data_IF_306282116800
#
_entry.id   IF_306282116800
#
_cell.length_a   1.000
_cell.length_b   1.000
_cell.length_c   1.000
_cell.angle_alpha   90.00
_cell.angle_beta   90.00
_cell.angle_gamma   90.00
#
_symmetry.space_group_name_H-M   'P 1'
#
loop_
_entity.id
_entity.type
_entity.pdbx_description
1 polymer ?
#
# COMPACT_ATOMS: atom_id res chain seq x y z
N UNK A 1 0.76 16.02 -25.23
CA UNK A 1 1.56 16.28 -24.15
C UNK A 1 2.32 15.08 -23.79
N UNK A 2 3.66 14.93 -24.37
CA UNK A 2 4.19 13.87 -24.38
C UNK A 2 4.20 12.84 -23.37
N UNK A 3 3.95 12.19 -23.36
CA UNK A 3 3.79 10.96 -22.30
C UNK A 3 4.62 10.32 -21.82
N UNK A 4 4.64 10.76 -20.26
CA UNK A 4 5.94 10.33 -19.45
C UNK A 4 6.03 8.77 -19.93
N UNK A 5 7.11 8.35 -20.29
CA UNK A 5 7.96 6.90 -20.53
C UNK A 5 7.59 5.67 -19.51
N UNK A 6 6.76 4.40 -19.84
CA UNK A 6 6.73 3.85 -18.55
C UNK A 6 8.02 2.99 -17.90
N UNK A 7 8.18 2.95 -16.61
CA UNK A 7 9.58 2.95 -15.74
C UNK A 7 9.49 2.01 -14.65
N UNK A 8 8.16 1.24 -14.99
CA UNK A 8 7.76 0.11 -13.55
C UNK A 8 7.30 -0.48 -13.96
N UNK A 9 7.31 -2.42 -14.02
CA UNK A 9 8.21 -2.43 -13.07
C UNK A 9 9.70 -2.69 -13.67
N UNK A 10 11.04 -1.90 -13.43
CA UNK A 10 12.29 -2.66 -14.10
C UNK A 10 12.51 -4.00 -14.19
N UNK A 11 12.03 -4.50 -15.05
CA UNK A 11 12.64 -5.73 -15.34
C UNK A 11 13.63 -5.93 -15.93
N UNK A 12 14.42 -7.32 -15.83
CA UNK A 12 15.58 -7.47 -16.68
C UNK A 12 14.71 -7.33 -18.23
N UNK A 13 15.99 -7.67 -19.08
CA UNK A 13 15.03 -7.64 -20.89
C UNK A 13 15.37 -8.80 -21.06
N UNK A 14 15.21 -9.99 -20.29
CA UNK A 14 15.04 -11.54 -20.23
C UNK A 14 13.48 -11.47 -20.19
N UNK A 15 13.53 -10.76 -19.36
CA UNK A 15 11.30 -11.24 -19.01
C UNK A 15 10.26 -10.29 -20.05
N UNK A 16 9.59 -11.07 -21.12
CA UNK A 16 8.98 -10.54 -22.28
C UNK A 16 8.10 -9.23 -21.80
N UNK A 17 7.91 -8.87 -20.30
CA UNK A 17 6.93 -8.08 -19.51
C UNK A 17 7.73 -6.27 -19.59
N UNK A 18 6.84 -5.68 -20.61
CA UNK A 18 7.95 -4.27 -20.92
C UNK A 18 6.80 -3.49 -19.26
N UNK A 19 7.94 -2.10 -19.45
CA UNK A 19 7.39 -1.52 -17.96
C UNK A 19 5.58 -0.85 -18.26
N UNK A 20 4.96 -1.69 -17.40
CA UNK A 20 3.74 -1.28 -17.56
C UNK A 20 3.20 0.31 -17.38
N UNK A 21 3.90 0.67 -16.37
CA UNK A 21 3.25 1.97 -15.28
C UNK A 21 4.82 2.94 -15.13
N UNK A 22 4.65 4.31 -15.82
CA UNK A 22 5.25 5.61 -15.29
C UNK A 22 5.02 5.60 -13.40
N UNK A 23 6.04 5.67 -12.36
CA UNK A 23 6.45 5.62 -11.46
C UNK A 23 7.78 6.71 -10.96
N UNK A 24 7.27 7.43 -10.41
CA UNK A 24 8.02 8.71 -9.75
C UNK A 24 7.64 9.09 -8.71
N UNK A 25 8.07 9.07 -7.91
CA UNK A 25 7.93 9.31 -6.22
C UNK A 25 8.36 10.89 -6.20
N UNK A 26 9.07 11.36 -6.61
CA UNK A 26 9.78 12.78 -6.75
C UNK A 26 9.01 13.85 -7.07
N UNK A 27 8.42 13.72 -8.43
CA UNK A 27 7.30 14.22 -9.32
C UNK A 27 6.27 14.22 -9.00
N UNK A 28 5.27 12.89 -8.57
CA UNK A 28 4.04 12.53 -8.24
C UNK A 28 3.23 12.58 -7.19
N UNK A 29 4.54 12.44 -6.02
CA UNK A 29 3.97 12.48 -4.83
C UNK A 29 4.47 13.74 -3.92
N UNK A 30 3.50 14.27 -3.15
CA UNK A 30 4.14 15.55 -2.35
C UNK A 30 5.23 15.54 -1.32
N UNK A 31 6.11 16.64 -0.92
CA UNK A 31 7.78 16.03 -0.64
C UNK A 31 7.42 15.60 1.08
N UNK A 32 6.01 15.91 1.41
CA UNK A 32 5.72 15.69 3.02
C UNK A 32 5.18 13.87 2.87
N UNK A 33 4.70 13.41 1.97
CA UNK A 33 4.11 11.91 1.77
C UNK A 33 5.15 11.27 1.33
N UNK A 34 6.37 11.51 0.54
CA UNK A 34 7.51 11.18 -0.44
C UNK A 34 8.09 9.76 0.48
N UNK A 35 8.49 10.53 1.70
CA UNK A 35 9.39 9.44 2.92
C UNK A 35 8.48 7.93 3.05
N UNK A 36 6.85 8.32 3.72
CA UNK A 36 5.98 7.52 4.03
C UNK A 36 5.64 6.31 2.75
N UNK A 37 5.28 6.97 1.51
CA UNK A 37 4.98 6.32 -0.01
C UNK A 37 6.27 5.28 -0.14
N UNK A 38 7.63 5.80 0.08
CA UNK A 38 8.66 5.40 0.02
C UNK A 38 8.93 3.96 0.79
N UNK A 39 8.50 3.83 1.64
CA UNK A 39 8.60 2.89 3.01
C UNK A 39 7.46 2.32 2.91
N UNK A 40 6.67 2.39 2.25
CA UNK A 40 5.06 1.46 1.77
C UNK A 40 5.58 0.82 0.74
N UNK A 41 6.40 0.90 -0.20
CA UNK A 41 6.82 0.66 -1.58
C UNK A 41 7.95 -0.47 -0.56
N UNK A 42 8.86 -0.23 -0.14
CA UNK A 42 9.77 -0.80 0.48
C UNK A 42 9.50 -2.05 1.16
N UNK A 43 8.48 -1.64 2.02
CA UNK A 43 7.98 -2.96 2.55
C UNK A 43 7.34 -3.73 2.12
N UNK A 44 6.52 -3.58 0.61
CA UNK A 44 5.97 -4.17 -0.60
C UNK A 44 7.15 -5.52 -1.10
N UNK A 45 8.33 -4.66 -1.40
CA UNK A 45 9.58 -5.46 -1.70
C UNK A 45 9.92 -6.45 -0.59
N UNK A 46 9.90 -5.83 0.33
CA UNK A 46 10.61 -7.03 1.91
C UNK A 46 9.42 -7.81 1.64
N UNK A 47 8.07 -8.15 1.45
CA UNK A 47 7.45 -9.09 1.80
C UNK A 47 7.66 -9.86 0.20
N UNK A 48 7.50 -9.37 -0.63
CA UNK A 48 7.72 -10.29 -1.82
C UNK A 48 9.57 -11.41 -1.65
N UNK A 49 10.43 -10.12 -1.23
CA UNK A 49 11.66 -10.62 -0.60
C UNK A 49 11.50 -11.99 0.78
N UNK A 50 10.79 -11.97 0.90
CA UNK A 50 10.05 -12.83 2.56
C UNK A 50 9.34 -14.00 1.61
N UNK A 51 8.56 -13.68 0.43
CA UNK A 51 7.78 -14.66 -0.50
C UNK A 51 9.20 -15.71 -0.81
N UNK A 52 9.98 -15.23 -1.32
CA UNK A 52 11.64 -15.70 -2.35
C UNK A 52 11.89 -16.71 -0.96
N UNK A 53 12.48 -16.12 0.18
CA UNK A 53 12.91 -16.78 1.03
C UNK A 53 12.18 -17.99 1.62
N UNK A 54 10.94 -17.56 1.80
CA UNK A 54 9.89 -18.90 1.59
C UNK A 54 9.24 -19.73 1.40
N UNK A 55 9.69 -19.70 -0.33
CA UNK A 55 10.27 -20.95 -1.21
C UNK A 55 11.15 -21.88 -0.92
N UNK A 56 12.51 -21.15 -0.69
CA UNK A 56 13.54 -21.89 -0.38
C UNK A 56 13.43 -22.43 0.87
N UNK A 57 12.63 -21.90 2.06
CA UNK A 57 12.67 -22.80 3.29
C UNK A 57 11.84 -23.97 2.89
N UNK A 58 10.80 -23.60 2.32
CA UNK A 58 9.66 -25.09 1.94
C UNK A 58 10.24 -25.87 1.22
N UNK A 59 11.42 -25.54 0.34
CA UNK A 59 11.96 -26.37 -0.55
C UNK A 59 13.16 -27.09 0.41
N UNK A 60 14.03 -26.49 1.69
CA UNK A 60 14.63 -27.38 2.14
C UNK A 60 13.97 -28.10 3.11
N UNK A 61 12.49 -27.88 3.41
CA UNK A 61 11.80 -28.82 4.34
C UNK A 61 11.19 -29.89 3.57
N UNK A 62 11.29 -29.74 2.53
CA UNK A 62 10.60 -30.73 1.75
C UNK A 62 11.93 -32.07 1.09
N UNK A 63 12.83 -31.85 1.06
CA UNK A 63 14.42 -32.21 0.34
C UNK A 63 14.99 -32.85 1.83
N UNK A 64 14.59 -32.56 2.93
CA UNK A 64 14.01 -33.26 4.37
C UNK A 64 13.56 -33.94 5.12
N UNK A 65 12.54 -34.69 4.44
CA UNK A 65 11.62 -35.22 3.97
C UNK A 65 10.18 -34.64 4.63
N UNK A 66 10.08 -33.39 4.88
CA UNK A 66 8.22 -32.87 4.74
C UNK A 66 7.96 -33.04 2.92
N UNK A 67 6.56 -32.37 3.77
CA UNK A 67 5.35 -32.52 2.66
C UNK A 67 5.86 -31.68 1.58
N UNK A 68 5.94 -31.77 0.31
CA UNK A 68 5.99 -30.70 -1.16
C UNK A 68 4.94 -30.33 -1.42
N UNK A 69 3.69 -30.41 -1.06
CA UNK A 69 2.50 -29.67 -0.86
C UNK A 69 3.01 -28.19 -0.03
N UNK A 70 3.98 -27.98 0.67
CA UNK A 70 3.92 -26.35 1.32
C UNK A 70 5.35 -25.97 -0.06
N UNK A 71 5.59 -26.57 -0.71
CA UNK A 71 6.85 -26.09 -1.76
C UNK A 71 5.70 -25.57 -2.92
N UNK A 72 5.05 -26.45 -3.30
CA UNK A 72 3.85 -26.24 -4.88
C UNK A 72 2.98 -24.76 -4.55
N UNK A 73 2.60 -24.58 -3.33
CA UNK A 73 2.22 -23.57 -2.32
C UNK A 73 2.45 -22.40 -2.01
N UNK A 74 3.84 -22.69 -1.88
CA UNK A 74 4.62 -21.46 -1.56
C UNK A 74 5.05 -20.71 -2.90
N UNK A 75 5.23 -21.69 -3.93
CA UNK A 75 5.64 -21.00 -5.43
C UNK A 75 4.42 -20.17 -5.73
N UNK A 76 3.10 -20.85 -5.65
CA UNK A 76 1.83 -20.27 -5.94
C UNK A 76 1.61 -18.73 -5.55
N UNK A 77 1.84 -18.73 -3.83
CA UNK A 77 2.10 -17.80 -3.63
C UNK A 77 2.74 -16.48 -3.63
N UNK A 78 4.21 -16.67 -3.97
CA UNK A 78 5.54 -16.07 -4.75
C UNK A 78 4.81 -15.50 -5.89
N UNK A 79 4.23 -16.51 -6.46
CA UNK A 79 3.62 -15.77 -8.47
C UNK A 79 2.45 -15.27 -8.16
N UNK A 80 1.53 -15.57 -6.99
CA UNK A 80 -0.03 -14.78 -7.42
C UNK A 80 -0.04 -13.73 -6.50
N UNK A 81 0.67 -13.64 -5.01
CA UNK A 81 0.84 -12.57 -4.24
C UNK A 81 1.77 -11.58 -4.54
N UNK A 82 2.25 -11.84 -5.58
CA UNK A 82 3.75 -10.46 -6.05
C UNK A 82 3.30 -9.63 -6.06
N UNK A 83 2.75 -9.91 -7.73
CA UNK A 83 1.78 -9.03 -8.38
C UNK A 83 0.54 -8.20 -8.14
N UNK A 84 -0.53 -9.19 -7.01
CA UNK A 84 -1.61 -9.22 -6.64
C UNK A 84 -1.82 -7.74 -5.76
N UNK A 85 -0.60 -7.81 -5.08
CA UNK A 85 0.06 -6.84 -3.91
C UNK A 85 0.46 -5.44 -4.26
N UNK A 86 0.49 -5.63 -5.23
CA UNK A 86 1.02 -4.59 -5.89
C UNK A 86 -0.11 -3.58 -6.42
N UNK A 87 -1.20 -4.73 -7.48
CA UNK A 87 -1.70 -4.25 -8.08
C UNK A 87 -3.12 -3.69 -6.80
N UNK A 88 -3.38 -4.77 -5.98
CA UNK A 88 -4.63 -4.21 -4.72
C UNK A 88 -4.22 -3.67 -3.62
N UNK A 89 -2.99 -3.20 -2.79
CA UNK A 89 -3.05 -2.11 -2.56
C UNK A 89 -1.25 -1.40 -2.17
N UNK A 90 -0.51 -1.21 -3.41
CA UNK A 90 0.75 -0.63 -3.23
C UNK A 90 0.13 0.64 -4.00
N UNK A 91 -0.69 0.12 -5.28
CA UNK A 91 -1.61 1.09 -6.57
C UNK A 91 -2.26 2.20 -5.76
N UNK A 92 -3.23 1.33 -5.00
CA UNK A 92 -4.51 2.02 -4.49
C UNK A 92 -3.67 3.17 -2.91
N UNK A 93 -2.54 2.69 -2.55
CA UNK A 93 -1.99 3.76 -1.41
C UNK A 93 -1.34 5.03 -2.12
N UNK A 94 -0.71 4.83 -3.99
CA UNK A 94 0.31 5.53 -4.53
C UNK A 94 -0.78 6.43 -5.24
N UNK A 95 -2.21 6.22 -5.26
CA UNK A 95 -3.34 6.66 -5.37
C UNK A 95 -3.60 7.67 -4.84
N UNK A 96 -4.00 7.53 -3.65
CA UNK A 96 -4.43 7.67 -2.76
C UNK A 96 -3.48 8.99 -1.93
N UNK A 97 -2.26 8.78 -1.94
CA UNK A 97 -1.07 9.93 -1.65
C UNK A 97 -1.09 10.92 -2.64
N UNK A 98 -1.01 10.74 -4.06
CA UNK A 98 -0.99 11.39 -4.66
C UNK A 98 -1.65 12.30 -5.35
N UNK A 99 -3.70 12.08 -4.89
CA UNK A 99 -4.43 13.28 -5.50
C UNK A 99 -5.24 13.55 -3.68
N UNK A 100 -4.73 13.31 -2.86
CA UNK A 100 -5.28 13.10 -1.21
C UNK A 100 -7.32 12.27 -1.37
N UNK A 101 -6.99 11.05 -2.05
CA UNK A 101 -8.50 10.60 -1.80
C UNK A 101 -8.58 9.84 -1.55
N UNK A 102 -10.00 10.13 -0.51
CA UNK A 102 -10.23 9.57 0.06
C UNK A 102 -10.52 7.95 0.38
N UNK A 103 -11.51 7.68 -1.30
CA UNK A 103 -11.84 6.38 -2.01
C UNK A 103 -10.54 4.99 -1.88
N UNK A 104 -9.48 5.72 -2.26
CA UNK A 104 -8.44 5.05 -2.36
C UNK A 104 -7.77 4.85 -1.48
N UNK A 105 -7.66 5.58 -0.18
CA UNK A 105 -7.31 5.35 0.96
C UNK A 105 -8.02 4.34 1.97
N UNK A 106 -9.69 4.08 1.53
CA UNK A 106 -10.56 2.83 2.23
C UNK A 106 -10.45 2.04 1.67
N UNK A 107 -9.81 1.89 0.12
CA UNK A 107 -9.19 0.45 -0.74
C UNK A 107 -8.41 0.21 -0.54
N UNK A 108 -7.34 0.62 0.34
CA UNK A 108 -5.80 0.78 0.62
C UNK A 108 -6.40 0.15 2.18
N UNK A 109 -6.99 0.55 3.03
CA UNK A 109 -7.53 -0.29 4.10
C UNK A 109 -7.47 -1.43 4.19
N UNK A 110 -8.88 -1.42 3.21
CA UNK A 110 -9.49 -2.58 3.68
C UNK A 110 -8.33 -4.02 3.00
N UNK A 111 -7.91 -3.51 1.58
CA UNK A 111 -7.05 -4.63 1.07
C UNK A 111 -5.65 -4.99 1.93
N UNK A 112 -4.80 -3.74 2.52
CA UNK A 112 -3.88 -3.79 3.12
C UNK A 112 -4.23 -4.31 3.90
N UNK A 113 -5.44 -4.44 4.98
CA UNK A 113 -5.68 -4.80 6.78
C UNK A 113 -5.95 -6.63 6.12
N UNK A 114 -6.72 -6.89 4.86
CA UNK A 114 -6.49 -8.29 4.52
C UNK A 114 -5.09 -9.07 4.70
N UNK A 115 -4.52 -8.32 4.08
CA UNK A 115 -3.05 -8.39 3.38
C UNK A 115 -2.14 -8.65 4.83
N UNK A 116 -1.97 -7.91 6.01
CA UNK A 116 -2.09 -7.89 7.16
C UNK A 116 -2.16 -9.52 8.11
N UNK A 117 -3.54 -9.47 7.58
CA UNK A 117 -4.18 -10.81 8.44
C UNK A 117 -3.78 -11.83 7.74
N UNK A 118 -3.55 -11.96 6.50
CA UNK A 118 -2.61 -13.37 5.83
C UNK A 118 -0.91 -13.22 6.15
N UNK A 119 -0.47 -12.09 6.21
CA UNK A 119 0.83 -11.94 6.38
C UNK A 119 0.67 -12.64 8.18
N UNK A 120 0.13 -12.43 8.84
CA UNK A 120 -0.02 -13.15 10.39
C UNK A 120 -0.01 -14.49 10.19
N UNK A 121 -1.15 -15.02 9.66
CA UNK A 121 -1.38 -16.26 9.21
C UNK A 121 0.08 -17.20 9.22
N UNK A 122 0.86 -16.88 7.44
CA UNK A 122 1.90 -16.87 7.31
C UNK A 122 3.22 -17.18 8.32
N UNK A 123 3.08 -15.99 9.32
CA UNK A 123 4.08 -16.03 10.33
C UNK A 123 3.52 -17.25 10.98
N UNK A 124 2.60 -17.54 11.99
CA UNK A 124 2.08 -18.39 12.22
C UNK A 124 2.35 -19.73 11.66
N UNK A 125 2.29 -19.92 10.08
CA UNK A 125 2.86 -21.25 9.71
C UNK A 125 2.20 -22.29 10.02
N UNK A 126 1.06 -22.42 9.29
CA UNK A 126 0.17 -23.84 9.46
C UNK A 126 0.63 -24.82 8.24
N UNK A 127 0.57 -25.61 8.97
CA UNK A 127 0.80 -26.92 8.12
C UNK A 127 0.27 -27.15 6.82
N UNK A 128 0.61 -27.46 5.52
CA UNK A 128 -0.20 -27.14 4.38
C UNK A 128 -0.72 -26.04 3.94
N UNK A 129 -0.43 -25.32 4.02
CA UNK A 129 -0.71 -23.10 3.96
C UNK A 129 0.69 -22.90 2.80
N UNK A 130 1.87 -23.67 2.49
CA UNK A 130 2.69 -23.21 1.87
C UNK A 130 3.63 -22.13 2.63
N UNK A 131 3.58 -22.16 3.80
CA UNK A 131 4.21 -21.25 4.65
C UNK A 131 5.16 -21.33 5.86
N UNK A 132 6.37 -21.40 6.01
CA UNK A 132 7.34 -21.95 7.09
C UNK A 132 7.37 -20.89 8.07
N UNK A 133 6.20 -20.87 9.01
CA UNK A 133 5.83 -19.60 9.78
C UNK A 133 6.51 -21.20 11.29
N UNK A 134 6.20 -20.39 12.70
CA UNK A 134 6.78 -20.65 13.56
C UNK A 134 6.37 -22.06 14.15
N UNK A 135 4.83 -22.25 13.59
CA UNK A 135 4.41 -23.86 14.19
C UNK A 135 5.37 -24.71 13.43
N UNK A 136 5.30 -24.60 12.12
CA UNK A 136 5.95 -25.45 10.80
C UNK A 136 7.84 -25.18 11.91
N UNK A 137 8.07 -25.02 11.92
CA UNK A 137 9.79 -24.95 12.29
C UNK A 137 10.15 -25.36 13.07
N UNK A 138 9.04 -24.89 14.43
CA UNK A 138 9.21 -25.99 16.04
C UNK A 138 8.62 -27.13 15.93
N UNK A 139 7.90 -27.31 15.20
CA UNK A 139 7.40 -28.82 14.77
C UNK A 139 8.49 -29.82 14.11
N UNK A 140 9.03 -29.21 13.18
CA UNK A 140 10.08 -29.86 12.39
C UNK A 140 11.85 -30.24 13.07
N UNK A 141 11.77 -29.42 14.34
CA UNK A 141 12.89 -29.55 14.98
C UNK A 141 13.37 -31.31 15.10
N UNK A 142 12.32 -31.79 15.43
CA UNK A 142 12.47 -33.63 15.64
C UNK A 142 12.50 -34.07 14.43
N UNK A 143 12.73 -33.55 13.51
CA UNK A 143 13.24 -34.45 12.07
C UNK A 143 14.55 -33.83 11.43
N UNK A 144 14.76 -32.55 11.32
CA UNK A 144 15.68 -32.22 10.69
C UNK A 144 16.27 -30.68 11.69
N UNK A 145 17.22 -30.86 12.10
CA UNK A 145 17.64 -28.96 12.73
C UNK A 145 17.99 -28.29 11.68
N UNK A 146 18.68 -29.12 10.55
CA UNK A 146 19.10 -28.06 9.88
C UNK A 146 17.97 -27.48 8.78
N UNK A 147 17.13 -27.96 8.21
CA UNK A 147 15.96 -27.74 8.13
C UNK A 147 14.92 -26.55 8.99
N UNK A 148 14.87 -26.79 10.28
CA UNK A 148 14.32 -25.93 11.05
C UNK A 148 14.79 -24.85 11.42
N UNK A 149 15.98 -24.98 11.30
CA UNK A 149 16.77 -23.53 11.29
C UNK A 149 16.86 -22.62 10.16
N UNK A 150 16.49 -23.23 8.93
CA UNK A 150 16.57 -22.62 7.61
C UNK A 150 14.73 -22.00 8.09
N UNK A 151 14.36 -23.08 8.40
CA UNK A 151 12.55 -22.42 8.16
C UNK A 151 12.07 -21.14 9.35
N UNK A 152 13.19 -21.32 10.40
CA UNK A 152 13.40 -20.41 11.22
C UNK A 152 13.25 -18.41 10.67
N UNK A 153 14.44 -18.22 9.35
CA UNK A 153 14.21 -17.48 8.68
C UNK A 153 13.07 -16.96 7.70
N UNK A 154 12.28 -17.55 7.30
CA UNK A 154 11.16 -16.93 7.15
C UNK A 154 10.11 -16.61 8.02
N UNK A 155 9.87 -17.25 8.95
CA UNK A 155 9.41 -17.25 10.21
C UNK A 155 9.37 -15.94 10.87
N UNK A 156 10.78 -15.30 11.22
CA UNK A 156 11.51 -14.09 11.32
C UNK A 156 10.61 -13.03 10.72
N UNK A 157 11.25 -13.24 9.20
CA UNK A 157 10.60 -12.38 8.10
C UNK A 157 9.34 -11.74 7.95
N UNK A 158 8.44 -12.62 8.26
CA UNK A 158 6.85 -13.07 8.03
C UNK A 158 6.57 -12.10 9.05
N UNK A 159 6.88 -12.49 10.73
CA UNK A 159 7.10 -11.60 11.72
C UNK A 159 7.02 -10.09 11.27
N UNK A 160 8.10 -9.96 11.16
CA UNK A 160 8.73 -8.61 10.79
C UNK A 160 7.98 -7.70 9.27
N UNK A 161 7.18 -8.41 8.71
CA UNK A 161 6.17 -7.87 7.62
C UNK A 161 4.74 -7.36 8.21
N UNK A 162 4.33 -8.10 9.22
CA UNK A 162 3.10 -8.05 9.99
C UNK A 162 3.22 -6.71 11.49
N UNK A 163 4.41 -6.69 11.39
CA UNK A 163 4.80 -5.50 12.31
C UNK A 163 4.83 -4.46 11.92
N UNK A 164 5.76 -4.28 10.57
CA UNK A 164 5.96 -2.93 9.43
C UNK A 164 4.41 -2.65 9.03
N UNK A 165 3.90 -3.76 8.75
CA UNK A 165 2.49 -3.08 8.24
C UNK A 165 1.64 -2.86 9.02
N UNK A 166 1.72 -3.38 10.31
CA UNK A 166 0.87 -2.47 11.45
C UNK A 166 0.96 -1.31 11.32
N UNK A 167 2.61 -0.88 11.97
CA UNK A 167 2.85 0.87 11.75
C UNK A 167 2.57 1.30 11.39
N UNK A 168 2.51 0.43 9.90
CA UNK A 168 2.06 1.72 8.84
C UNK A 168 0.45 1.76 8.55
N UNK A 169 -0.05 0.68 8.86
CA UNK A 169 -1.60 0.89 8.97
C UNK A 169 -2.08 2.18 10.21
N UNK A 170 -1.21 1.87 11.26
CA UNK A 170 -1.56 3.46 12.42
C UNK A 170 -1.28 4.55 12.05
N UNK A 171 0.09 4.64 11.07
CA UNK A 171 0.61 6.12 10.01
C UNK A 171 -0.20 6.10 9.13
N UNK A 172 -0.77 5.37 8.66
CA UNK A 172 -1.96 5.84 7.53
C UNK A 172 -3.03 6.58 8.15
N UNK A 173 -3.79 5.73 8.93
CA UNK A 173 -4.57 6.09 9.64
C UNK A 173 -4.40 7.45 10.50
N UNK A 174 -3.61 7.79 10.81
CA UNK A 174 -3.66 9.07 11.86
C UNK A 174 -3.70 10.03 10.81
N UNK A 175 -2.93 9.78 9.70
CA UNK A 175 -2.92 11.27 8.37
C UNK A 175 -3.95 11.02 7.96
N UNK A 176 -4.65 10.15 7.70
CA UNK A 176 -6.38 10.27 6.82
C UNK A 176 -6.98 10.86 7.76
N UNK A 177 -7.17 10.24 9.07
CA UNK A 177 -8.30 11.07 10.44
C UNK A 177 -7.91 12.49 10.56
N UNK A 178 -6.42 12.86 10.30
CA UNK A 178 -6.06 13.96 10.37
C UNK A 178 -6.38 15.21 9.23
N UNK A 179 -6.38 14.66 8.34
CA UNK A 179 -7.07 15.28 6.97
C UNK A 179 -8.24 15.59 6.89
N UNK A 180 -9.11 15.00 7.64
CA UNK A 180 -11.00 15.31 7.56
C UNK A 180 -11.19 14.36 6.83
N UNK A 181 -10.57 13.13 6.30
CA UNK A 181 -11.03 12.37 5.51
C UNK A 181 -12.15 11.53 6.32
N UNK A 182 -13.29 11.16 5.21
CA UNK A 182 -14.42 10.26 5.44
C UNK A 182 -15.12 9.38 4.62
N UNK A 183 -15.79 8.46 5.29
CA UNK A 183 -16.66 7.64 4.64
C UNK A 183 -17.54 8.25 3.61
N UNK A 184 -18.18 9.68 3.98
CA UNK A 184 -18.73 10.49 2.90
C UNK A 184 -18.34 11.45 1.93
N UNK A 185 -16.97 11.79 2.38
CA UNK A 185 -16.23 11.80 0.89
C UNK A 185 -15.73 11.17 -0.10
N UNK A 186 -15.89 10.27 0.51
CA UNK A 186 -15.29 8.73 -0.48
C UNK A 186 -16.79 8.77 -1.35
N UNK A 187 -17.75 8.47 -0.39
CA UNK A 187 -19.16 8.73 -1.48
C UNK A 187 -19.35 9.52 -2.56
N UNK A 188 -19.02 10.58 -2.02
CA UNK A 188 -18.96 12.09 -2.90
C UNK A 188 -17.89 11.73 -3.98
N UNK A 189 -16.52 11.01 -4.15
CA UNK A 189 -15.55 11.32 -4.38
C UNK A 189 -16.07 9.86 -5.59
N UNK A 190 -16.35 8.80 -4.92
CA UNK A 190 -16.98 7.60 -5.54
C UNK A 190 -18.13 8.11 -6.62
N UNK A 191 -19.42 8.62 -6.09
CA UNK A 191 -20.78 8.77 -6.95
C UNK A 191 -20.24 10.11 -8.51
N UNK A 192 -18.72 11.24 -8.02
CA UNK A 192 -18.54 12.28 -9.21
C UNK A 192 -17.84 11.14 -10.14
N UNK A 193 -17.09 9.87 -9.86
CA UNK A 193 -16.05 9.81 -10.69
C UNK A 193 -14.50 9.63 -11.00
N UNK A 194 -14.11 11.00 -9.49
CA UNK A 194 -12.94 11.65 -9.29
C UNK A 194 -12.22 10.51 -9.04
N UNK A 195 -12.33 9.68 -8.46
CA UNK A 195 -11.39 8.06 -7.83
C UNK A 195 -10.67 7.91 -8.98
N UNK A 196 -10.85 7.60 -10.15
CA UNK A 196 -10.66 7.05 -11.18
C UNK A 196 -9.07 8.14 -11.86
N UNK A 197 -9.27 9.74 -11.69
CA UNK A 197 -8.75 10.23 -12.58
C UNK A 197 -8.68 11.27 -11.82
N UNK A 198 -8.00 11.04 -10.45
CA UNK A 198 -8.14 12.36 -9.44
C UNK A 198 -7.50 13.59 -9.96
N UNK A 199 -7.64 14.71 -10.00
CA UNK A 199 -6.90 15.71 -10.12
C UNK A 199 -5.28 15.69 -9.92
N UNK A 200 -4.57 16.09 -9.71
CA UNK A 200 -3.05 16.41 -9.34
C UNK A 200 -3.57 17.75 -8.22
N UNK A 201 -3.08 17.85 -7.35
CA UNK A 201 -3.27 19.04 -6.01
C UNK A 201 -3.23 20.29 -6.81
N UNK A 202 -2.17 20.08 -7.71
CA UNK A 202 -1.97 21.17 -8.48
C UNK A 202 -2.60 21.97 -9.34
N UNK A 203 -3.92 21.08 -10.07
CA UNK A 203 -4.57 20.89 -10.62
C UNK A 203 -6.01 21.84 -9.44
N UNK A 204 -6.24 21.14 -9.28
CA UNK A 204 -6.76 21.41 -7.22
C UNK A 204 -6.59 22.84 -7.31
N UNK A 205 -5.17 22.91 -6.52
CA UNK A 205 -4.90 24.56 -6.48
C UNK A 205 -4.90 25.76 -7.53
N UNK A 206 -4.57 25.29 -8.61
CA UNK A 206 -4.83 26.23 -9.90
C UNK A 206 -6.24 26.34 -10.39
N UNK A 207 -7.64 25.42 -9.63
CA UNK A 207 -8.68 25.68 -9.76
C UNK A 207 -8.67 26.90 -8.27
N UNK A 208 -8.40 27.00 -7.55
CA UNK A 208 -8.22 27.84 -6.42
C UNK A 208 -8.02 29.03 -7.00
N UNK A 209 -6.87 29.40 -7.83
CA UNK A 209 -6.38 30.24 -8.31
C UNK A 209 -6.76 31.10 -10.00
N UNK A 210 -7.80 30.72 -10.21
CA UNK A 210 -8.40 30.75 -11.08
C UNK A 210 -9.42 32.29 -10.61
N UNK A 211 -9.11 32.86 -10.53
CA UNK A 211 -9.77 34.34 -10.45
C UNK A 211 -10.75 34.88 -9.97
N UNK A 212 -11.49 33.82 -9.37
CA UNK A 212 -12.69 34.54 -8.18
C UNK A 212 -12.33 34.36 -6.51
N UNK A 213 -11.66 35.63 -6.05
CA UNK A 213 -11.49 35.94 -5.08
C UNK A 213 -12.97 35.54 -4.29
N UNK A 214 -12.83 35.03 -2.80
CA UNK A 214 -14.18 34.58 -2.37
C UNK A 214 -14.54 35.91 -1.63
N UNK A 215 -15.84 35.89 -2.71
CA UNK A 215 -16.68 37.42 -2.37
C UNK A 215 -17.61 37.19 -0.93
N UNK A 216 -16.51 38.25 -0.57
CA UNK A 216 -17.01 38.98 1.15
C UNK A 216 -18.14 39.34 0.97
N UNK A 217 -19.02 39.03 2.20
CA UNK A 217 -20.85 39.86 2.00
C UNK A 217 -20.19 41.28 2.20
N UNK A 218 -20.54 41.75 1.04
CA UNK A 218 -20.60 43.69 1.26
C UNK A 218 -21.19 44.30 2.70
N UNK A 219 -20.68 44.98 3.28
CA UNK A 219 -21.27 45.26 4.17
C UNK A 219 -22.14 45.85 4.23
N UNK A 220 -23.23 46.28 4.43
CA UNK A 220 -24.49 47.15 4.49
C UNK A 220 -24.49 48.54 4.33
N UNK A 221 -24.29 49.09 3.30
CA UNK A 221 -23.84 51.04 3.54
C UNK A 221 -25.06 51.40 3.96
N UNK A 222 -24.90 51.57 5.09
CA UNK A 222 -25.75 52.90 5.69
C UNK A 222 -25.63 54.08 5.14
N UNK A 223 -27.00 54.06 4.58
CA UNK A 223 -27.15 55.85 4.27
C UNK A 223 -27.29 56.75 5.31
N UNK A 224 -26.21 57.91 4.91
CA UNK A 224 -26.41 58.56 5.94
C UNK A 224 -27.57 59.59 5.43
N UNK A 225 -28.35 59.17 6.63
CA UNK A 225 -29.97 60.40 6.33
C UNK A 225 -29.46 61.32 7.27
N UNK A 226 -29.30 62.34 7.03
CA UNK A 226 -29.26 63.80 7.66
C UNK A 226 -30.52 63.49 8.55
N UNK A 227 -30.09 63.82 9.88
CA UNK A 227 -30.37 64.20 11.32
C UNK A 227 -30.25 65.56 11.83
N UNK A 228 -30.80 66.71 11.92
CA UNK A 228 -30.71 67.70 12.53
C UNK A 228 -30.80 66.94 13.95
N UNK A 229 -29.89 67.57 15.05
CA UNK A 229 -30.32 67.51 15.97
C UNK A 229 -30.57 68.99 16.82
N UNK A 230 -31.49 68.73 18.04
CA UNK A 230 -31.47 70.36 18.61
C UNK A 230 -30.74 70.51 19.53
#
# INVERSE_FOLDING_TARGET
MAGKENNFPPLPPFLPLKPCFYQDFSDEIPVEHQVLVKRIYRLWMFYCATLGVNLVACLAWWIAGGAGANFGLALLWLVLFTPCSYVCWFRPAYKAFRADSSFNFMTFFFIFGAQFVLTVIQAIGFSGWGACGWLAAVGFFGTSVGAAVVMLVPAILFSLSALVMAVTIVKVHRIYRGAGGSLQKAQTEWSAGTWRNPPSREAQFNSFSGNSLPEYPTVPSYSSSGGHWP
#
